data_IF_326818453840
#
_entry.id   IF_326818453840
#
_cell.length_a   1.000
_cell.length_b   1.000
_cell.length_c   1.000
_cell.angle_alpha   90.00
_cell.angle_beta   90.00
_cell.angle_gamma   90.00
#
_symmetry.space_group_name_H-M   'P 1'
#
loop_
_entity.id
_entity.type
_entity.pdbx_description
1 polymer ?
#
# COMPACT_ATOMS: atom_id res chain seq x y z
N UNK A 1 17.18 36.69 -4.95
CA UNK A 1 15.96 37.52 -5.69
C UNK A 1 15.08 36.25 -6.38
N UNK A 2 14.13 35.63 -6.17
CA UNK A 2 13.37 34.69 -6.58
C UNK A 2 12.61 34.09 -5.96
N UNK A 3 11.85 34.38 -4.67
CA UNK A 3 10.91 34.04 -3.74
C UNK A 3 9.57 34.69 -3.74
N UNK A 4 9.69 36.00 -3.93
CA UNK A 4 8.62 36.95 -4.01
C UNK A 4 7.83 37.06 -5.30
N UNK A 5 8.56 36.30 -6.90
CA UNK A 5 7.02 36.20 -7.64
C UNK A 5 6.86 34.93 -8.10
N UNK A 6 7.30 33.82 -7.15
CA UNK A 6 6.40 32.90 -7.04
C UNK A 6 5.27 32.36 -6.42
N UNK A 7 5.39 33.53 -5.34
CA UNK A 7 4.26 33.64 -4.00
C UNK A 7 2.87 34.74 -4.77
N UNK A 8 3.58 36.00 -5.42
CA UNK A 8 2.57 36.46 -6.63
C UNK A 8 1.87 35.63 -7.49
N UNK A 9 2.86 34.95 -8.11
CA UNK A 9 2.33 34.11 -9.22
C UNK A 9 1.06 33.17 -8.90
N UNK A 10 1.41 32.48 -7.63
CA UNK A 10 0.49 31.56 -6.69
C UNK A 10 -0.54 32.10 -6.22
N UNK A 11 -0.56 33.64 -5.75
CA UNK A 11 -2.03 34.22 -5.51
C UNK A 11 -2.84 34.18 -6.86
N UNK A 12 -2.38 34.99 -7.57
CA UNK A 12 -2.75 35.24 -9.43
C UNK A 12 -3.80 33.85 -9.76
N UNK A 13 -2.73 32.92 -9.27
CA UNK A 13 -3.40 31.44 -10.17
C UNK A 13 -4.86 31.38 -8.90
N UNK A 14 -4.74 31.38 -7.74
CA UNK A 14 -5.51 31.19 -6.65
C UNK A 14 -6.58 31.92 -6.64
N UNK A 15 -6.38 33.49 -7.36
CA UNK A 15 -7.48 34.43 -7.82
C UNK A 15 -8.56 33.77 -8.53
N UNK A 16 -7.53 33.34 -9.72
CA UNK A 16 -8.53 32.96 -11.45
C UNK A 16 -8.99 31.72 -11.06
N UNK A 17 -8.30 30.85 -10.03
CA UNK A 17 -9.27 29.65 -9.67
C UNK A 17 -10.26 29.88 -9.22
N UNK A 18 -10.47 31.29 -8.42
CA UNK A 18 -11.57 31.22 -7.48
C UNK A 18 -12.34 31.45 -8.56
N UNK A 19 -12.23 32.95 -9.30
CA UNK A 19 -13.00 33.12 -10.08
C UNK A 19 -13.99 32.21 -11.05
N UNK A 20 -12.83 31.09 -11.50
CA UNK A 20 -13.88 30.25 -12.22
C UNK A 20 -14.91 29.46 -11.52
N UNK A 21 -14.71 29.01 -9.75
CA UNK A 21 -15.53 28.89 -9.16
C UNK A 21 -17.04 29.40 -9.44
N UNK A 22 -17.11 30.57 -9.59
CA UNK A 22 -18.04 31.28 -9.12
C UNK A 22 -18.99 31.30 -10.44
N UNK A 23 -17.93 31.90 -11.59
CA UNK A 23 -18.41 31.51 -13.10
C UNK A 23 -19.43 30.28 -13.17
N UNK A 24 -18.57 28.82 -12.64
CA UNK A 24 -19.59 27.57 -12.65
C UNK A 24 -20.72 27.67 -11.70
N UNK A 25 -20.79 28.51 -10.89
CA UNK A 25 -22.02 28.69 -9.65
C UNK A 25 -23.17 29.31 -10.37
N UNK A 26 -22.73 30.49 -11.32
CA UNK A 26 -23.77 31.11 -11.97
C UNK A 26 -24.25 30.45 -13.06
N UNK A 27 -23.58 29.65 -13.97
CA UNK A 27 -23.61 28.73 -15.49
C UNK A 27 -24.88 27.87 -14.76
N UNK A 28 -24.76 27.17 -13.55
CA UNK A 28 -26.11 26.52 -12.88
C UNK A 28 -27.09 27.24 -12.77
N UNK A 29 -27.27 28.24 -12.24
CA UNK A 29 -28.14 29.28 -12.21
C UNK A 29 -29.11 29.29 -13.78
N UNK A 30 -28.15 29.73 -14.38
CA UNK A 30 -28.81 30.10 -15.90
C UNK A 30 -29.01 29.17 -16.64
N UNK A 31 -28.40 27.77 -16.50
CA UNK A 31 -28.41 26.71 -17.11
C UNK A 31 -30.34 25.94 -16.40
N UNK A 32 -30.30 26.25 -14.78
CA UNK A 32 -31.65 26.27 -14.35
C UNK A 32 -31.16 24.49 -14.01
N UNK A 33 -30.21 24.06 -13.26
CA UNK A 33 -29.64 22.86 -13.21
C UNK A 33 -28.71 23.36 -11.45
N UNK A 34 -29.82 23.86 -11.02
CA UNK A 34 -29.27 23.87 -9.58
C UNK A 34 -29.87 22.88 -8.56
N UNK A 35 -28.82 22.97 -7.78
CA UNK A 35 -28.80 22.22 -6.64
C UNK A 35 -30.00 22.30 -5.43
N UNK A 36 -30.99 21.27 -5.86
CA UNK A 36 -32.64 22.03 -4.84
C UNK A 36 -32.00 21.97 -3.59
N UNK A 37 -31.08 21.17 -3.14
CA UNK A 37 -30.89 21.10 -1.55
C UNK A 37 -30.08 22.54 -1.13
N UNK A 38 -29.32 23.01 -1.71
CA UNK A 38 -28.50 24.52 -1.46
C UNK A 38 -29.23 25.39 -1.91
N UNK A 39 -29.88 25.25 -2.78
CA UNK A 39 -31.13 26.62 -3.12
C UNK A 39 -32.14 26.37 -1.95
N UNK A 40 -32.63 25.34 -1.54
CA UNK A 40 -33.41 25.72 -0.01
C UNK A 40 -32.91 26.42 0.96
N UNK A 41 -31.49 25.48 0.83
CA UNK A 41 -31.02 26.56 2.67
C UNK A 41 -30.77 28.12 2.00
N UNK A 42 -30.15 27.93 0.71
CA UNK A 42 -30.26 29.90 0.25
C UNK A 42 -31.80 30.61 0.74
N UNK A 43 -32.55 30.26 -0.08
CA UNK A 43 -33.60 30.34 0.24
C UNK A 43 -34.15 30.62 1.74
N UNK A 44 -33.80 30.07 2.55
CA UNK A 44 -34.39 29.91 4.04
C UNK A 44 -33.65 31.07 4.42
N UNK A 45 -32.24 30.63 4.32
CA UNK A 45 -31.35 32.03 5.34
C UNK A 45 -32.01 33.46 4.27
N UNK A 46 -32.15 33.35 3.38
CA UNK A 46 -32.40 35.22 2.50
C UNK A 46 -34.10 35.12 2.56
N UNK A 47 -34.76 34.60 4.04
CA UNK A 47 -36.29 35.06 4.20
C UNK A 47 -36.62 34.68 2.84
N UNK A 48 -36.85 34.12 2.57
CA UNK A 48 -37.50 33.39 1.15
C UNK A 48 -37.40 34.98 -0.16
N UNK A 49 -36.17 35.42 -0.09
CA UNK A 49 -36.11 36.59 -1.38
C UNK A 49 -35.18 35.57 -2.39
N UNK A 50 -35.68 35.70 -3.53
CA UNK A 50 -35.05 35.27 -4.45
C UNK A 50 -33.92 35.78 -4.53
N UNK A 51 -33.82 37.02 -4.94
CA UNK A 51 -32.59 37.66 -5.41
C UNK A 51 -30.89 37.59 -4.68
N UNK A 52 -31.78 37.68 -3.05
CA UNK A 52 -30.99 37.33 -2.16
C UNK A 52 -30.31 36.04 -1.71
N UNK A 53 -31.46 34.79 -2.38
CA UNK A 53 -30.83 33.67 -2.10
C UNK A 53 -30.16 33.32 -3.19
N UNK A 54 -30.27 34.04 -4.58
CA UNK A 54 -29.27 33.45 -5.42
C UNK A 54 -27.96 34.12 -5.47
N UNK A 55 -27.70 35.19 -4.64
CA UNK A 55 -26.22 35.25 -4.21
C UNK A 55 -25.56 34.52 -3.14
N UNK A 56 -26.46 33.80 -2.02
CA UNK A 56 -26.09 33.20 -1.08
C UNK A 56 -25.65 31.70 -1.83
N UNK A 57 -26.33 31.49 -2.75
CA UNK A 57 -26.09 29.97 -3.70
C UNK A 57 -25.22 30.15 -4.15
N UNK A 58 -24.72 31.27 -4.72
CA UNK A 58 -23.55 31.40 -5.39
C UNK A 58 -22.29 31.12 -4.57
N UNK A 59 -22.57 31.74 -3.38
CA UNK A 59 -21.28 31.30 -2.08
C UNK A 59 -21.18 29.93 -1.63
N UNK A 60 -22.32 29.25 -1.40
CA UNK A 60 -22.08 27.89 -0.89
C UNK A 60 -22.65 27.14 -2.18
N UNK A 61 -22.22 27.24 -3.67
CA UNK A 61 -21.65 26.50 -4.29
C UNK A 61 -20.32 26.46 -4.34
N UNK A 62 -19.90 27.58 -4.65
CA UNK A 62 -18.59 28.13 -4.10
C UNK A 62 -17.81 26.74 -2.96
N UNK A 63 -17.85 27.04 -2.19
CA UNK A 63 -17.66 26.26 -0.90
C UNK A 63 -17.91 24.82 -1.23
N UNK A 64 -18.74 24.74 -1.54
CA UNK A 64 -18.90 22.96 -2.03
C UNK A 64 -18.37 22.63 -2.92
N UNK A 65 -17.89 23.23 -3.99
CA UNK A 65 -16.98 23.13 -5.27
C UNK A 65 -15.73 22.86 -4.82
N UNK A 66 -15.19 23.65 -3.67
CA UNK A 66 -14.11 23.16 -3.21
C UNK A 66 -13.90 22.14 -2.34
N UNK A 67 -14.95 21.96 -1.57
CA UNK A 67 -15.10 20.66 -0.78
C UNK A 67 -14.87 19.23 -1.70
N UNK A 68 -15.42 18.86 -2.82
CA UNK A 68 -15.76 18.54 -3.67
C UNK A 68 -14.45 17.67 -4.56
N UNK A 69 -13.53 19.27 -4.80
CA UNK A 69 -12.34 19.23 -5.47
C UNK A 69 -11.27 18.28 -4.17
N UNK A 70 -11.49 19.29 -3.13
CA UNK A 70 -10.75 18.56 -1.88
C UNK A 70 -11.10 16.80 -1.35
N UNK A 71 -12.15 16.86 -1.80
CA UNK A 71 -12.50 14.76 -1.65
C UNK A 71 -12.34 13.83 -2.71
N UNK A 72 -11.96 14.77 -4.22
CA UNK A 72 -11.57 13.57 -5.36
C UNK A 72 -10.41 14.02 -4.86
N UNK A 73 -9.73 14.67 -4.77
CA UNK A 73 -7.80 14.47 -4.02
C UNK A 73 -7.81 13.52 -3.06
N UNK A 74 -8.33 13.96 -2.62
CA UNK A 74 -8.01 12.47 -1.37
C UNK A 74 -8.82 11.05 -1.43
N UNK A 75 -9.57 10.68 -2.06
CA UNK A 75 -10.02 9.36 -2.77
C UNK A 75 -8.93 8.90 -3.98
N UNK A 76 -8.46 9.98 -4.49
CA UNK A 76 -7.20 9.73 -6.07
C UNK A 76 -5.93 9.33 -4.97
N UNK A 77 -5.70 9.78 -3.87
CA UNK A 77 -4.56 9.48 -3.83
C UNK A 77 -4.53 8.33 -2.61
N UNK A 78 -5.57 7.91 -1.94
CA UNK A 78 -6.28 6.97 -1.51
C UNK A 78 -6.07 5.46 -2.39
N UNK A 79 -6.80 5.90 -3.41
CA UNK A 79 -6.87 4.35 -4.31
C UNK A 79 -5.13 4.29 -5.13
N UNK A 80 -4.13 4.88 -5.28
CA UNK A 80 -3.18 5.34 -5.74
C UNK A 80 -2.79 4.66 -5.32
N UNK A 81 -2.52 4.81 -2.98
CA UNK A 81 -1.91 3.96 -1.82
C UNK A 81 -2.08 2.61 -2.35
N UNK A 82 -3.00 2.46 -2.01
CA UNK A 82 -4.00 0.91 -2.01
C UNK A 82 -3.82 -0.06 -3.31
N UNK A 83 -3.53 1.12 -4.63
CA UNK A 83 -2.58 -0.05 -5.53
C UNK A 83 -1.28 -0.52 -5.41
N UNK A 84 -0.41 0.54 -5.05
CA UNK A 84 1.25 0.37 -4.80
C UNK A 84 1.13 -0.48 -3.42
N UNK A 85 0.52 -0.74 -2.56
CA UNK A 85 0.50 -1.86 -1.75
C UNK A 85 0.05 -3.07 -2.26
N UNK A 86 -1.42 -3.48 -2.90
CA UNK A 86 -1.41 -4.01 -3.59
C UNK A 86 -0.07 -4.41 -4.60
N UNK A 87 0.55 -3.62 -5.43
CA UNK A 87 1.78 -4.77 -6.14
C UNK A 87 2.96 -4.94 -5.12
N UNK A 88 3.13 -4.22 -3.99
CA UNK A 88 4.29 -5.09 -3.37
C UNK A 88 3.86 -6.26 -2.46
N UNK A 89 2.88 -6.08 -2.33
CA UNK A 89 2.20 -7.81 -1.56
C UNK A 89 2.10 -8.46 -2.28
N UNK A 90 2.24 -8.48 -4.07
CA UNK A 90 1.90 -9.24 -5.15
C UNK A 90 3.50 -9.69 -5.04
N UNK A 91 4.31 -8.43 -5.06
CA UNK A 91 5.84 -8.80 -5.65
C UNK A 91 6.59 -9.79 -4.55
N UNK A 92 5.88 -9.06 -2.87
CA UNK A 92 6.88 -9.99 -2.05
C UNK A 92 6.37 -11.65 -2.27
N UNK A 93 4.89 -11.67 -2.55
CA UNK A 93 4.15 -13.07 -2.59
C UNK A 93 5.05 -13.76 -3.56
N UNK A 94 5.27 -13.30 -4.98
CA UNK A 94 6.41 -13.75 -6.06
C UNK A 94 7.80 -14.15 -5.44
N UNK A 95 8.37 -13.41 -4.66
CA UNK A 95 9.24 -13.51 -4.38
C UNK A 95 9.51 -14.39 -3.46
N UNK A 96 8.62 -14.61 -2.65
CA UNK A 96 8.76 -15.70 -1.29
C UNK A 96 8.31 -17.19 -2.26
N UNK A 97 7.16 -17.46 -3.16
CA UNK A 97 7.33 -18.73 -4.06
C UNK A 97 8.49 -18.86 -4.46
N UNK A 98 9.20 -18.16 -5.18
CA UNK A 98 10.94 -18.66 -5.70
C UNK A 98 11.55 -18.57 -4.60
N UNK A 99 12.10 -18.22 -3.57
CA UNK A 99 12.57 -18.24 -2.76
C UNK A 99 12.24 -20.06 -2.26
N UNK A 100 11.14 -20.41 -1.97
CA UNK A 100 10.42 -21.66 -1.76
C UNK A 100 11.00 -22.77 -2.85
N UNK A 101 11.03 -22.33 -4.26
CA UNK A 101 11.27 -23.03 -5.18
C UNK A 101 12.67 -23.57 -5.09
N UNK A 102 13.09 -22.62 -4.83
CA UNK A 102 14.85 -22.84 -4.88
C UNK A 102 15.36 -23.63 -4.05
N UNK A 103 14.94 -23.15 -2.46
CA UNK A 103 14.45 -24.15 -1.61
C UNK A 103 14.63 -26.04 -1.73
N UNK A 104 13.39 -26.44 -2.38
CA UNK A 104 12.94 -27.42 -2.79
C UNK A 104 13.60 -28.27 -3.96
N UNK A 105 14.48 -27.31 -4.78
CA UNK A 105 15.16 -28.03 -5.71
C UNK A 105 17.02 -28.18 -5.47
N UNK A 106 17.05 -27.72 -4.03
CA UNK A 106 18.34 -28.46 -3.58
C UNK A 106 18.49 -29.38 -2.79
N UNK A 107 18.63 -30.58 -3.99
CA UNK A 107 18.96 -31.96 -3.55
C UNK A 107 20.88 -31.87 -2.73
N UNK A 108 20.62 -32.29 -1.67
CA UNK A 108 22.23 -32.36 -1.00
C UNK A 108 23.13 -33.40 -1.93
N UNK A 109 23.92 -32.96 -2.72
CA UNK A 109 25.16 -33.35 -2.97
C UNK A 109 25.97 -33.72 -2.30
N UNK A 110 25.91 -34.00 -0.90
CA UNK A 110 26.94 -35.10 -0.02
C UNK A 110 26.69 -36.21 -0.21
N UNK A 111 27.91 -37.21 0.26
CA UNK A 111 27.77 -38.60 0.79
C UNK A 111 26.94 -38.66 1.39
N UNK A 112 25.56 -39.54 1.81
CA UNK A 112 25.15 -40.43 2.83
C UNK A 112 25.68 -40.96 3.60
N UNK A 113 25.47 -40.15 5.13
CA UNK A 113 26.84 -41.26 6.05
C UNK A 113 25.61 -42.72 6.44
N UNK A 114 24.72 -43.33 5.51
CA UNK A 114 24.29 -44.30 5.40
C UNK A 114 24.77 -45.34 4.75
N UNK A 115 25.93 -45.29 3.66
CA UNK A 115 26.41 -46.26 2.95
C UNK A 115 27.48 -46.59 2.69
N UNK A 116 27.89 -46.04 4.85
CA UNK A 116 29.34 -47.41 4.73
C UNK A 116 28.86 -48.25 5.47
N UNK A 117 29.15 -49.92 4.93
CA UNK A 117 28.64 -50.89 5.47
C UNK A 117 29.45 -51.50 6.80
N UNK A 118 29.30 -51.27 8.21
CA UNK A 118 29.94 -51.84 8.86
C UNK A 118 28.38 -52.52 9.39
N UNK A 119 27.69 -53.20 8.70
CA UNK A 119 26.72 -54.25 9.14
C UNK A 119 27.16 -55.14 10.56
N UNK A 120 26.40 -54.89 11.31
CA UNK A 120 25.73 -55.25 12.28
C UNK A 120 26.29 -56.49 12.78
N UNK A 121 26.54 -57.56 11.79
CA UNK A 121 26.75 -58.96 12.11
C UNK A 121 28.69 -58.85 12.51
N UNK A 122 29.41 -57.88 12.36
CA UNK A 122 30.77 -58.08 12.45
C UNK A 122 31.01 -57.29 13.53
N UNK A 123 30.19 -56.81 14.27
CA UNK A 123 30.74 -55.88 15.58
C UNK A 123 31.33 -56.63 16.88
N UNK A 124 30.71 -58.59 16.83
CA UNK A 124 30.63 -59.29 17.75
C UNK A 124 32.30 -60.09 17.95
N UNK A 125 32.46 -59.49 16.46
CA UNK A 125 33.73 -60.36 16.27
C UNK A 125 35.12 -59.14 15.84
N UNK A 126 34.64 -57.93 16.85
CA UNK A 126 36.00 -56.88 16.89
C UNK A 126 35.77 -57.03 18.49
N UNK A 127 34.53 -57.44 19.04
CA UNK A 127 34.62 -57.16 20.63
C UNK A 127 35.16 -58.62 21.29
N UNK A 128 35.22 -59.77 20.57
CA UNK A 128 35.98 -60.84 20.38
C UNK A 128 37.57 -60.45 20.68
N UNK A 129 37.59 -60.41 19.32
CA UNK A 129 38.85 -60.10 19.06
C UNK A 129 40.05 -59.07 20.08
N UNK A 130 39.02 -57.95 20.37
CA UNK A 130 40.00 -57.03 21.37
C UNK A 130 39.69 -57.91 22.83
N UNK A 131 39.01 -58.93 23.29
CA UNK A 131 38.82 -59.51 24.36
C UNK A 131 40.06 -60.33 24.19
N UNK A 132 40.57 -61.46 23.25
CA UNK A 132 41.65 -61.95 23.55
C UNK A 132 42.50 -61.90 23.11
N UNK A 133 43.06 -60.39 22.86
CA UNK A 133 44.05 -59.41 22.73
C UNK A 133 44.04 -59.00 24.18
N UNK A 134 43.20 -58.65 24.71
CA UNK A 134 43.27 -58.31 26.25
C UNK A 134 43.57 -59.48 27.44
N UNK A 135 43.30 -60.61 26.97
CA UNK A 135 43.59 -61.68 27.72
C UNK A 135 44.84 -62.06 27.74
N UNK A 136 45.53 -62.42 26.62
CA UNK A 136 46.95 -62.46 25.93
C UNK A 136 47.87 -61.38 26.87
N UNK A 137 47.41 -60.20 27.00
CA UNK A 137 48.06 -59.25 28.01
C UNK A 137 48.05 -59.31 29.16
N UNK A 138 47.01 -59.28 29.88
CA UNK A 138 47.05 -60.25 31.22
C UNK A 138 47.47 -61.66 31.82
N UNK A 139 48.06 -62.18 30.63
CA UNK A 139 48.93 -63.98 30.97
C UNK A 139 49.99 -63.39 30.49
N UNK A 140 50.64 -62.53 30.22
CA UNK A 140 52.23 -62.28 29.71
C UNK A 140 52.42 -61.11 30.97
N UNK A 141 51.99 -60.87 31.87
CA UNK A 141 52.21 -60.10 33.53
C UNK A 141 52.16 -61.25 34.57
#
# INVERSE_FOLDING_TARGET
MSIFSTAKASLAARKLAEEQLYEMAVEEITANNIRQGLWAKALIESNGNETAAQAKYIKLRVESLKAEADLQEYVAENLEKERREREREEAEAERGAAARKEKSDFKPTGPSLNDEGLSDANAWRLYVAFLVIMLFLVAAV
#
